data_IF_669448694038
#
_entry.id   IF_669448694038
#
_cell.length_a   1.000
_cell.length_b   1.000
_cell.length_c   1.000
_cell.angle_alpha   90.00
_cell.angle_beta   90.00
_cell.angle_gamma   90.00
#
_symmetry.space_group_name_H-M   'P 1'
#
loop_
_entity.id
_entity.type
_entity.pdbx_description
1 polymer ?
#
# COMPACT_ATOMS: atom_id res chain seq x y z
N UNK A 1 -11.66 -1.99 9.72
CA UNK A 1 -11.18 -1.19 8.93
C UNK A 1 -12.11 -0.44 8.49
N UNK A 2 -13.41 -1.01 7.73
CA UNK A 2 -14.79 -0.14 7.65
C UNK A 2 -15.45 0.58 8.13
N UNK A 3 -15.92 0.06 9.13
CA UNK A 3 -16.66 0.86 10.35
C UNK A 3 -16.26 2.09 10.92
N UNK A 4 -14.93 2.01 11.11
CA UNK A 4 -14.11 3.37 11.41
C UNK A 4 -14.23 4.55 10.41
N UNK A 5 -13.54 4.40 8.98
CA UNK A 5 -13.67 4.66 8.29
C UNK A 5 -15.16 5.69 7.84
N UNK A 6 -16.08 4.53 7.89
CA UNK A 6 -17.53 4.81 8.03
C UNK A 6 -18.18 6.53 8.82
N UNK A 7 -17.19 6.06 10.19
CA UNK A 7 -17.41 6.72 11.47
C UNK A 7 -16.80 8.13 11.02
N UNK A 8 -16.06 7.83 10.41
CA UNK A 8 -14.84 9.23 10.24
C UNK A 8 -15.64 9.82 9.45
N UNK A 9 -16.32 9.45 8.08
CA UNK A 9 -16.74 10.08 6.95
C UNK A 9 -17.72 9.25 6.37
N UNK A 10 -18.92 9.88 7.30
CA UNK A 10 -20.26 9.12 7.62
C UNK A 10 -21.06 10.01 6.10
N UNK A 11 -20.56 11.13 4.75
CA UNK A 11 -21.12 11.13 3.94
C UNK A 11 -20.59 10.26 3.08
N UNK A 12 -19.25 9.87 3.08
CA UNK A 12 -18.89 9.41 1.88
C UNK A 12 -19.93 7.84 1.29
N UNK A 13 -19.84 7.65 0.54
CA UNK A 13 -20.39 6.45 0.06
C UNK A 13 -20.19 5.59 0.82
N UNK A 14 -20.60 3.96 0.62
CA UNK A 14 -20.19 2.91 0.99
C UNK A 14 -19.31 1.91 0.29
N UNK A 15 -19.58 1.98 -1.31
CA UNK A 15 -19.02 2.04 -2.13
C UNK A 15 -17.71 2.30 -2.28
N UNK A 16 -17.53 3.70 -2.11
CA UNK A 16 -16.36 4.73 -2.43
C UNK A 16 -15.34 3.57 -1.50
N UNK A 17 -16.11 3.80 -0.30
CA UNK A 17 -15.13 3.18 1.34
C UNK A 17 -14.80 2.04 0.73
N UNK A 18 -15.22 1.25 0.38
CA UNK A 18 -15.40 -0.54 -0.13
C UNK A 18 -14.12 -0.30 -0.94
N UNK A 19 -14.35 0.49 -2.23
CA UNK A 19 -13.08 0.22 -2.65
C UNK A 19 -11.86 0.62 -2.64
N UNK A 20 -11.59 1.88 -1.83
CA UNK A 20 -10.88 2.40 -0.62
C UNK A 20 -9.83 1.29 -0.40
N UNK A 21 -10.93 0.37 0.78
CA UNK A 21 -10.30 -0.48 1.17
C UNK A 21 -9.96 -1.57 0.31
N UNK A 22 -10.53 -2.22 -0.56
CA UNK A 22 -9.97 -3.10 -1.43
C UNK A 22 -8.83 -2.51 -2.09
N UNK A 23 -8.74 -1.42 -2.98
CA UNK A 23 -7.50 -0.49 -3.45
C UNK A 23 -6.30 -0.96 -2.69
N UNK A 24 -6.25 -0.51 -1.17
CA UNK A 24 -5.14 -0.11 -0.52
C UNK A 24 -4.88 -1.34 0.05
N UNK A 25 -5.65 -2.61 -0.04
CA UNK A 25 -5.19 -3.96 0.42
C UNK A 25 -4.61 -4.70 -1.06
N UNK A 26 -5.44 -4.25 -2.20
CA UNK A 26 -4.51 -4.94 -3.42
C UNK A 26 -3.40 -3.97 -4.02
N UNK A 27 -3.09 -3.32 -3.17
CA UNK A 27 -1.30 -2.30 -3.17
C UNK A 27 -0.41 -2.82 -2.47
N UNK A 28 -1.20 -3.08 -0.96
CA UNK A 28 -0.07 -4.23 -0.01
C UNK A 28 0.35 -5.00 -0.81
N UNK A 29 -1.11 -5.79 -1.24
CA UNK A 29 -0.42 -7.87 -1.66
C UNK A 29 0.56 -6.83 -3.02
N UNK A 30 0.17 -6.05 -4.04
CA UNK A 30 1.71 -5.92 -4.85
C UNK A 30 2.67 -5.83 -4.24
N UNK A 31 3.24 -4.85 -3.61
CA UNK A 31 4.81 -4.76 -3.39
C UNK A 31 4.99 -5.54 -2.38
N UNK A 32 4.52 -6.52 -1.92
CA UNK A 32 4.76 -8.37 -0.84
C UNK A 32 5.21 -9.26 -2.17
N UNK A 33 5.01 -8.89 -3.21
CA UNK A 33 4.49 -10.13 -4.45
C UNK A 33 5.89 -9.65 -5.06
N UNK A 34 5.93 -8.64 -5.14
CA UNK A 34 7.05 -7.93 -5.42
C UNK A 34 8.33 -8.25 -5.05
N UNK A 35 8.22 -8.09 -3.56
CA UNK A 35 9.61 -8.11 -3.13
C UNK A 35 10.09 -9.49 -2.99
N UNK A 36 11.77 -9.59 -3.59
CA UNK A 36 12.89 -10.62 -4.28
C UNK A 36 14.32 -10.51 -3.35
N UNK A 37 14.18 -10.61 -2.49
CA UNK A 37 15.89 -10.72 -1.95
C UNK A 37 16.88 -11.14 -2.62
N UNK A 38 17.26 -10.27 -3.36
CA UNK A 38 18.20 -10.68 -4.87
C UNK A 38 19.63 -9.74 -4.42
N UNK A 39 19.46 -8.71 -3.65
CA UNK A 39 19.92 -7.52 -3.80
C UNK A 39 20.23 -6.69 -2.15
N UNK A 40 20.76 -6.00 -2.38
CA UNK A 40 20.87 -4.94 -1.15
C UNK A 40 19.89 -4.26 -0.90
N UNK A 41 18.99 -4.86 0.38
CA UNK A 41 17.91 -5.07 1.00
C UNK A 41 16.72 -4.02 0.97
N UNK A 42 17.31 -2.49 1.37
CA UNK A 42 16.51 -1.58 0.49
C UNK A 42 16.22 -1.51 -0.46
N UNK A 43 17.35 -1.72 -1.49
CA UNK A 43 16.81 -1.41 -2.86
C UNK A 43 15.81 -2.73 -3.10
N UNK A 44 15.65 -3.61 -2.56
CA UNK A 44 14.44 -4.86 -2.84
C UNK A 44 13.50 -4.13 -2.22
N UNK A 45 13.48 -3.51 -1.21
CA UNK A 45 12.25 -2.46 -0.32
C UNK A 45 11.59 -1.58 -1.82
N UNK A 46 12.52 -0.82 -1.80
CA UNK A 46 12.42 0.59 -2.85
C UNK A 46 11.87 -0.05 -4.10
N UNK A 47 12.24 -1.03 -4.53
CA UNK A 47 11.98 -1.79 -5.83
C UNK A 47 10.60 -2.32 -6.26
N UNK A 48 10.55 -2.94 -5.02
CA UNK A 48 8.94 -3.78 -4.59
C UNK A 48 7.73 -2.34 -4.59
N UNK A 49 7.93 -1.90 -3.79
CA UNK A 49 7.05 -0.10 -3.75
C UNK A 49 6.88 -0.19 -5.11
N UNK A 50 8.22 0.30 -5.59
CA UNK A 50 7.94 1.23 -6.94
C UNK A 50 7.15 0.52 -8.43
N UNK A 51 7.15 -0.88 -8.15
CA UNK A 51 6.58 -1.55 -9.20
C UNK A 51 5.11 -1.53 -8.73
N UNK A 52 4.38 -1.57 -7.47
CA UNK A 52 3.21 -1.69 -7.00
C UNK A 52 2.85 0.17 -7.40
N UNK A 53 3.46 1.39 -6.84
CA UNK A 53 2.96 2.59 -7.50
C UNK A 53 3.01 2.81 -8.61
N UNK A 54 3.38 1.70 -9.83
CA UNK A 54 3.24 2.00 -11.41
C UNK A 54 1.83 1.78 -11.35
N UNK A 55 1.30 0.59 -10.92
CA UNK A 55 -0.45 0.07 -10.92
C UNK A 55 -1.03 0.78 -9.86
N UNK A 56 -0.50 1.57 -9.04
CA UNK A 56 -1.70 2.23 -7.98
C UNK A 56 -1.07 3.78 -8.02
N UNK A 57 -0.97 4.49 -8.88
CA UNK A 57 -0.53 5.57 -9.16
C UNK A 57 -1.06 7.03 -8.16
N UNK A 58 -1.66 6.54 -8.04
CA UNK A 58 -3.14 7.77 -7.23
C UNK A 58 -2.90 8.06 -5.38
N UNK A 59 -1.59 7.28 -5.24
CA UNK A 59 -1.23 7.73 -3.85
C UNK A 59 -0.34 8.87 -3.32
N UNK A 60 -0.43 9.95 -2.27
CA UNK A 60 0.53 10.35 -1.78
C UNK A 60 2.16 10.25 -1.88
N UNK A 61 3.06 10.86 -2.25
CA UNK A 61 4.45 10.30 -2.05
C UNK A 61 4.55 9.57 -0.48
N UNK A 62 4.31 10.36 1.03
CA UNK A 62 4.20 9.78 1.94
C UNK A 62 3.61 8.40 2.24
N UNK A 63 2.37 7.87 1.21
CA UNK A 63 2.30 6.84 1.39
C UNK A 63 3.03 5.32 0.71
N UNK A 64 3.52 6.21 -0.70
CA UNK A 64 4.42 5.50 -0.76
C UNK A 64 5.89 5.33 0.49
N UNK A 65 6.32 6.29 0.66
CA UNK A 65 7.18 6.10 1.99
C UNK A 65 7.05 5.25 3.10
N UNK A 66 5.83 5.29 3.62
CA UNK A 66 5.16 4.28 4.56
C UNK A 66 4.95 2.70 4.11
N UNK A 67 4.78 2.87 3.21
CA UNK A 67 4.79 1.87 2.56
C UNK A 67 5.98 0.74 2.22
N UNK A 68 7.25 1.54 2.02
CA UNK A 68 8.68 1.16 2.00
C UNK A 68 8.89 0.98 3.78
N UNK A 69 8.59 1.44 4.42
CA UNK A 69 8.59 1.46 6.26
C UNK A 69 8.40 0.08 6.35
N UNK A 70 6.85 -0.42 5.88
CA UNK A 70 6.00 -1.78 6.50
C UNK A 70 6.62 -2.56 5.84
N UNK A 71 7.40 -2.24 4.63
CA UNK A 71 7.44 -3.42 4.17
C UNK A 71 9.00 -3.94 4.66
N UNK A 72 9.82 -2.50 4.39
CA UNK A 72 11.57 -3.61 5.44
C UNK A 72 11.36 -3.60 6.48
N UNK A 73 9.63 -3.44 7.79
CA UNK A 73 9.74 -4.08 8.82
C UNK A 73 9.18 -5.36 8.99
N UNK A 74 8.41 -5.95 8.14
CA UNK A 74 7.69 -7.11 7.43
C UNK A 74 8.16 -8.08 7.37
N UNK A 75 9.63 -7.73 6.29
CA UNK A 75 10.60 -8.56 6.05
C UNK A 75 12.09 -8.78 6.31
N UNK A 76 12.33 -8.22 7.14
CA UNK A 76 13.28 -8.08 8.22
C UNK A 76 13.01 -9.52 9.37
#
# INVERSE_FOLDING_TARGET
MFGYLKRAHPRTDDDAIRQAIITAVKFEDEYNKHFDWNRDFWDCVVRAVAHAARRYPNYLETTYRDARNDLAYYMK
#
